data_IF_298143605143
#
_entry.id   IF_298143605143
#
_cell.length_a   1.000
_cell.length_b   1.000
_cell.length_c   1.000
_cell.angle_alpha   90.00
_cell.angle_beta   90.00
_cell.angle_gamma   90.00
#
_symmetry.space_group_name_H-M   'P 1'
#
loop_
_entity.id
_entity.type
_entity.pdbx_description
1 polymer ?
#
# COMPACT_ATOMS: atom_id res chain seq x y z
N UNK A 1 17.82 -3.72 -30.48
CA UNK A 1 18.06 -1.96 -30.47
C UNK A 1 18.99 -2.00 -30.75
N UNK A 2 19.49 -0.62 -30.82
CA UNK A 2 20.94 0.55 -30.64
C UNK A 2 20.85 0.76 -28.92
N UNK A 3 22.59 0.39 -28.92
CA UNK A 3 23.15 0.54 -27.74
C UNK A 3 22.77 2.24 -27.14
N UNK A 4 22.42 3.01 -27.48
CA UNK A 4 22.31 4.50 -27.20
C UNK A 4 20.12 3.89 -26.58
N UNK A 5 19.78 3.06 -27.61
CA UNK A 5 18.30 3.31 -26.62
C UNK A 5 18.10 3.30 -25.27
N UNK A 6 16.62 3.98 -25.19
CA UNK A 6 16.58 3.67 -23.31
C UNK A 6 15.15 2.97 -24.06
N UNK A 7 15.02 1.95 -23.65
CA UNK A 7 13.80 0.75 -23.10
C UNK A 7 13.23 1.72 -21.84
N UNK A 8 11.84 2.31 -22.07
CA UNK A 8 10.59 2.47 -20.58
C UNK A 8 9.87 1.98 -21.20
N UNK A 9 9.75 0.72 -20.05
CA UNK A 9 8.70 -0.44 -19.91
C UNK A 9 6.97 0.32 -18.83
N UNK A 10 6.17 0.55 -19.54
CA UNK A 10 5.04 1.31 -18.90
C UNK A 10 3.80 0.25 -18.86
N UNK A 11 4.52 -1.44 -18.78
CA UNK A 11 3.47 -2.11 -18.92
C UNK A 11 2.51 -2.68 -17.17
N UNK A 12 1.58 -3.52 -17.51
CA UNK A 12 1.43 -3.77 -15.79
C UNK A 12 1.63 -5.22 -15.69
N UNK A 13 3.13 -5.47 -16.48
CA UNK A 13 3.71 -6.86 -16.14
C UNK A 13 3.93 -7.19 -14.44
N UNK A 14 3.99 -8.19 -13.79
CA UNK A 14 4.62 -8.38 -12.67
C UNK A 14 5.85 -7.73 -12.48
N UNK A 15 6.51 -7.30 -11.43
CA UNK A 15 7.62 -7.27 -10.48
C UNK A 15 9.03 -7.65 -10.90
N UNK A 16 8.30 -8.95 -10.91
CA UNK A 16 9.50 -10.27 -11.50
C UNK A 16 9.77 -10.01 -12.57
N UNK A 17 9.01 -9.73 -13.80
CA UNK A 17 9.19 -9.94 -15.31
C UNK A 17 9.52 -8.68 -15.24
N UNK A 18 9.72 -7.71 -15.10
CA UNK A 18 9.88 -6.25 -15.03
C UNK A 18 11.59 -6.49 -15.14
N UNK A 19 11.96 -7.27 -13.93
CA UNK A 19 13.19 -7.80 -13.53
C UNK A 19 13.78 -8.34 -13.99
N UNK A 20 13.28 -9.37 -14.89
CA UNK A 20 14.01 -10.38 -15.53
C UNK A 20 14.31 -9.30 -17.16
N UNK A 21 13.14 -8.92 -17.06
CA UNK A 21 13.47 -7.79 -18.04
C UNK A 21 14.55 -6.69 -18.59
N UNK A 22 14.51 -6.27 -17.36
CA UNK A 22 15.71 -5.71 -16.93
C UNK A 22 16.85 -6.16 -17.22
N UNK A 23 17.32 -7.59 -16.90
CA UNK A 23 18.52 -8.05 -16.86
C UNK A 23 19.02 -8.61 -18.24
N UNK A 24 17.62 -8.87 -18.90
CA UNK A 24 18.20 -9.48 -20.40
C UNK A 24 18.45 -7.92 -21.25
N UNK A 25 17.80 -6.84 -21.00
CA UNK A 25 18.46 -5.51 -21.33
C UNK A 25 20.00 -4.94 -21.19
N UNK A 26 20.39 -5.27 -19.39
CA UNK A 26 21.48 -5.11 -19.26
C UNK A 26 22.30 -6.12 -20.20
N UNK A 27 22.03 -7.44 -20.58
CA UNK A 27 22.89 -8.32 -21.06
C UNK A 27 23.32 -7.64 -22.23
N UNK A 28 22.55 -7.09 -23.16
CA UNK A 28 22.44 -6.01 -24.35
C UNK A 28 23.30 -4.94 -24.27
N UNK A 29 23.47 -3.81 -23.14
CA UNK A 29 24.15 -2.82 -22.72
C UNK A 29 23.10 -2.18 -23.30
N UNK A 30 21.73 -2.17 -23.22
CA UNK A 30 20.87 -1.28 -23.22
C UNK A 30 20.01 -0.88 -21.74
N UNK A 31 20.31 0.24 -22.01
CA UNK A 31 19.16 1.56 -20.40
C UNK A 31 17.90 1.31 -20.36
N UNK A 32 17.14 0.26 -19.10
CA UNK A 32 16.47 0.08 -18.98
C UNK A 32 15.42 0.90 -17.97
N UNK A 33 14.45 1.32 -18.11
CA UNK A 33 13.22 1.97 -16.81
C UNK A 33 12.05 1.28 -16.99
N UNK A 34 11.18 0.66 -15.43
CA UNK A 34 10.15 0.37 -15.19
C UNK A 34 9.16 1.98 -14.62
N UNK A 35 8.00 2.05 -15.71
CA UNK A 35 7.82 3.01 -15.35
C UNK A 35 6.07 2.70 -15.09
N UNK A 36 5.48 3.21 -13.78
CA UNK A 36 4.47 2.87 -13.28
C UNK A 36 3.88 4.59 -13.46
N UNK A 37 2.30 3.75 -14.23
CA UNK A 37 1.09 5.03 -14.09
C UNK A 37 0.52 4.67 -13.09
N UNK A 38 0.52 6.15 -12.40
CA UNK A 38 -0.27 6.40 -10.65
C UNK A 38 -1.53 6.54 -11.12
N UNK A 39 -2.44 6.98 -11.95
CA UNK A 39 -3.10 7.78 -12.36
C UNK A 39 -4.70 7.47 -13.16
N UNK A 40 -5.82 7.45 -13.73
CA UNK A 40 -6.58 7.28 -14.68
C UNK A 40 -5.75 8.23 -16.51
N UNK A 41 -5.32 7.88 -17.10
CA UNK A 41 -4.89 8.81 -18.66
C UNK A 41 -6.31 8.95 -19.24
N UNK A 42 -7.21 8.71 -19.16
CA UNK A 42 -8.48 8.59 -20.12
C UNK A 42 -8.71 10.45 -18.79
N UNK A 43 -8.70 10.76 -17.62
CA UNK A 43 -8.95 11.88 -16.87
C UNK A 43 -7.77 12.84 -17.16
N UNK A 44 -6.56 12.57 -16.79
CA UNK A 44 -5.25 13.49 -16.69
C UNK A 44 -4.59 13.60 -17.94
N UNK A 45 -4.40 12.76 -18.61
CA UNK A 45 -3.85 13.26 -19.80
C UNK A 45 -2.29 13.17 -19.40
N UNK A 46 -1.81 14.05 -20.16
CA UNK A 46 -0.26 14.34 -19.99
C UNK A 46 0.13 14.62 -19.02
N UNK A 47 -0.88 15.12 -17.89
CA UNK A 47 -0.79 15.27 -16.06
C UNK A 47 -0.74 13.93 -15.24
N UNK A 48 -0.90 12.90 -15.78
CA UNK A 48 -0.94 11.47 -15.18
C UNK A 48 0.39 11.61 -14.37
N UNK A 49 0.33 11.28 -12.58
CA UNK A 49 1.47 11.12 -11.98
C UNK A 49 2.09 9.57 -12.05
N UNK A 50 3.46 9.78 -13.08
CA UNK A 50 4.40 8.76 -12.88
C UNK A 50 5.67 8.81 -11.91
N UNK A 51 5.97 7.38 -12.10
CA UNK A 51 6.88 6.82 -10.67
C UNK A 51 7.82 5.85 -11.70
N UNK A 52 9.43 6.50 -11.89
CA UNK A 52 9.93 5.21 -12.43
C UNK A 52 11.52 4.88 -11.26
N UNK A 53 11.46 3.67 -11.90
CA UNK A 53 13.05 3.02 -11.43
C UNK A 53 13.99 2.58 -12.55
N UNK A 54 15.15 2.10 -12.40
CA UNK A 54 16.26 1.91 -12.96
C UNK A 54 16.76 2.60 -13.83
N UNK A 55 17.38 1.76 -14.30
CA UNK A 55 18.87 2.43 -15.39
C UNK A 55 18.81 3.32 -17.12
N UNK A 56 19.23 4.45 -16.61
CA UNK A 56 18.93 5.32 -17.65
C UNK A 56 17.49 6.62 -16.73
N UNK A 57 17.44 6.86 -15.32
CA UNK A 57 15.91 7.46 -15.22
C UNK A 57 16.47 9.05 -15.59
N UNK A 58 17.51 9.71 -15.47
CA UNK A 58 17.94 11.19 -15.69
C UNK A 58 17.27 11.36 -17.20
N UNK A 59 17.54 10.63 -18.35
CA UNK A 59 17.54 10.23 -19.59
C UNK A 59 15.80 10.38 -19.61
N UNK A 60 14.59 9.24 -19.02
CA UNK A 60 14.00 9.59 -18.83
C UNK A 60 12.88 10.38 -18.35
N UNK A 61 13.72 11.17 -16.90
CA UNK A 61 13.26 12.58 -16.68
C UNK A 61 13.65 13.63 -17.25
N UNK A 62 14.16 14.06 -18.46
CA UNK A 62 14.40 14.87 -19.34
C UNK A 62 13.51 14.74 -20.21
N UNK A 63 13.07 13.59 -20.81
CA UNK A 63 12.17 12.93 -22.30
C UNK A 63 10.91 13.49 -21.53
N UNK A 64 10.33 12.87 -19.85
CA UNK A 64 9.15 13.25 -19.62
C UNK A 64 9.07 15.15 -19.08
N UNK A 65 9.95 15.78 -18.91
CA UNK A 65 10.05 16.87 -18.43
C UNK A 65 9.86 17.70 -19.77
N UNK A 66 9.84 17.63 -20.78
CA UNK A 66 10.02 18.03 -22.12
C UNK A 66 8.37 17.94 -22.58
N UNK A 67 8.30 16.77 -22.69
CA UNK A 67 6.24 16.04 -22.51
C UNK A 67 5.54 17.10 -21.82
N UNK A 68 6.10 17.74 -20.56
CA UNK A 68 5.46 18.22 -19.16
C UNK A 68 4.83 17.36 -18.42
N UNK A 69 4.83 16.46 -18.46
CA UNK A 69 4.59 14.90 -17.55
C UNK A 69 5.42 15.01 -16.58
N UNK A 70 4.51 14.48 -15.88
CA UNK A 70 5.36 14.25 -14.09
C UNK A 70 5.82 12.87 -13.75
N UNK A 71 6.53 12.83 -14.45
CA UNK A 71 7.97 11.64 -13.61
C UNK A 71 8.43 11.83 -12.52
N UNK A 72 7.98 10.89 -11.57
CA UNK A 72 8.98 11.04 -9.95
C UNK A 72 9.92 9.92 -9.96
N UNK A 73 11.20 10.13 -9.83
CA UNK A 73 11.91 9.09 -9.48
C UNK A 73 11.59 8.36 -8.13
N UNK A 74 12.25 6.82 -8.17
CA UNK A 74 12.29 5.79 -7.03
C UNK A 74 13.72 6.51 -6.48
N UNK A 75 14.02 6.97 -5.32
CA UNK A 75 15.07 6.93 -5.00
C UNK A 75 16.04 5.88 -4.52
N UNK A 76 17.01 5.14 -5.53
CA UNK A 76 17.90 4.34 -5.43
C UNK A 76 16.97 3.31 -5.46
N UNK A 77 16.11 3.02 -6.69
CA UNK A 77 15.59 2.12 -6.71
C UNK A 77 15.74 1.45 -8.16
N UNK A 78 15.58 0.00 -8.41
CA UNK A 78 15.76 -0.56 -9.48
C UNK A 78 14.58 -1.03 -10.33
N UNK A 79 14.62 -1.49 -11.67
CA UNK A 79 13.79 -1.72 -12.38
C UNK A 79 12.92 -3.30 -11.60
N UNK A 80 11.19 -2.89 -11.91
CA UNK A 80 10.26 -3.56 -10.79
C UNK A 80 10.01 -2.99 -9.67
N UNK A 81 10.63 -2.36 -8.75
CA UNK A 81 10.13 -1.32 -7.69
C UNK A 81 9.23 -0.19 -8.14
N UNK A 82 8.98 0.40 -9.15
CA UNK A 82 8.12 1.40 -9.76
C UNK A 82 7.23 1.06 -9.53
N UNK A 83 6.74 -0.47 -10.29
CA UNK A 83 5.50 -1.21 -10.50
C UNK A 83 5.21 -2.38 -9.64
N UNK A 84 5.87 -2.28 -8.49
CA UNK A 84 5.94 -3.06 -6.91
C UNK A 84 4.67 -2.06 -6.14
N UNK A 85 5.55 -0.84 -6.27
CA UNK A 85 4.82 0.55 -5.47
C UNK A 85 3.67 0.73 -6.19
N UNK A 86 3.44 0.56 -7.69
CA UNK A 86 1.88 0.97 -8.07
C UNK A 86 0.91 -0.63 -7.29
N UNK A 87 1.43 -1.76 -7.11
CA UNK A 87 0.77 -2.62 -6.81
C UNK A 87 0.27 -2.59 -5.78
N UNK A 88 1.07 -1.84 -4.42
CA UNK A 88 0.91 -1.96 -3.22
C UNK A 88 -0.04 -0.59 -3.18
N UNK A 89 0.39 0.43 -3.77
CA UNK A 89 -0.57 1.58 -3.57
C UNK A 89 -1.54 0.85 -3.86
N UNK A 90 -1.96 0.22 -4.82
CA UNK A 90 -3.29 -0.51 -5.38
C UNK A 90 -3.93 -1.26 -4.19
N UNK A 91 -3.37 -2.15 -3.67
CA UNK A 91 -3.95 -2.90 -2.31
C UNK A 91 -4.31 -1.72 -1.33
N UNK A 92 -3.52 -0.70 -0.56
CA UNK A 92 -4.12 0.38 0.14
C UNK A 92 -5.20 1.23 -0.71
N UNK A 93 -5.36 1.84 -1.70
CA UNK A 93 -6.38 2.45 -1.64
C UNK A 93 -7.64 2.08 -2.19
N UNK A 94 -7.63 0.49 -2.87
CA UNK A 94 -8.77 0.04 -2.72
C UNK A 94 -9.38 -1.18 -1.31
N UNK A 95 -8.11 -1.17 -0.42
CA UNK A 95 -8.65 -1.50 0.59
C UNK A 95 -9.16 -0.27 1.75
N UNK A 96 -8.41 0.89 1.77
CA UNK A 96 -9.73 1.52 2.08
C UNK A 96 -10.72 2.20 1.66
N UNK A 97 -10.61 2.43 0.24
CA UNK A 97 -12.12 2.60 -0.91
C UNK A 97 -13.04 1.13 -0.11
N UNK A 98 -12.58 0.11 -0.21
CA UNK A 98 -13.91 -1.12 0.62
C UNK A 98 -14.42 -0.56 1.81
N UNK A 99 -13.31 -0.26 2.45
CA UNK A 99 -13.63 0.19 4.14
C UNK A 99 -14.32 1.15 4.64
N UNK A 100 -14.57 2.79 3.32
CA UNK A 100 -14.93 3.88 3.73
C UNK A 100 -16.42 3.18 2.97
N UNK A 101 -16.56 2.62 2.13
CA UNK A 101 -18.22 2.38 1.93
C UNK A 101 -18.72 1.49 2.64
N UNK A 102 -18.38 0.44 3.64
CA UNK A 102 -18.97 -0.12 4.25
C UNK A 102 -19.03 0.34 5.79
N UNK A 103 -18.10 1.50 6.12
CA UNK A 103 -18.38 2.46 7.41
C UNK A 103 -19.55 3.43 6.87
N UNK A 104 -19.25 4.06 5.77
CA UNK A 104 -20.07 5.36 5.54
C UNK A 104 -21.10 5.06 5.34
N UNK A 105 -21.74 4.04 4.43
CA UNK A 105 -22.75 3.19 4.54
C UNK A 105 -23.84 3.19 5.99
N UNK A 106 -23.13 2.73 7.11
CA UNK A 106 -23.52 2.46 8.42
C UNK A 106 -23.97 4.30 9.11
N UNK A 107 -23.11 4.59 8.65
CA UNK A 107 -23.36 6.05 9.21
C UNK A 107 -24.45 6.96 8.69
N UNK A 108 -24.33 6.52 7.29
CA UNK A 108 -25.59 7.55 6.34
C UNK A 108 -26.67 7.22 6.82
N UNK A 109 -26.55 5.93 6.95
CA UNK A 109 -28.20 4.80 7.87
C UNK A 109 -28.24 5.77 9.25
N UNK A 110 -27.74 6.07 10.13
CA UNK A 110 -27.75 6.60 11.09
C UNK A 110 -27.54 7.93 11.32
N UNK A 111 -27.37 8.69 10.59
CA UNK A 111 -27.82 10.36 10.12
C UNK A 111 -26.79 10.70 10.62
N UNK A 112 -25.26 10.27 10.74
CA UNK A 112 -24.27 11.18 11.07
C UNK A 112 -22.99 10.70 10.83
N UNK A 113 -22.97 10.81 9.52
CA UNK A 113 -21.85 11.01 8.56
C UNK A 113 -21.09 11.89 8.67
N UNK A 114 -21.68 13.23 8.49
CA UNK A 114 -20.98 14.47 9.21
C UNK A 114 -19.96 15.01 10.36
N UNK A 115 -20.99 13.66 11.64
CA UNK A 115 -20.53 14.17 12.77
C UNK A 115 -19.15 12.79 12.59
N UNK A 116 -19.10 11.75 12.05
CA UNK A 116 -18.38 11.00 11.38
C UNK A 116 -16.58 11.29 10.84
N UNK A 117 -17.48 12.28 10.25
CA UNK A 117 -15.93 12.88 9.54
C UNK A 117 -15.08 14.09 10.90
N UNK A 118 -15.70 14.39 11.67
CA UNK A 118 -15.34 14.69 12.65
C UNK A 118 -14.31 14.40 13.70
N UNK A 119 -15.33 13.08 13.80
CA UNK A 119 -14.31 12.13 14.47
C UNK A 119 -13.67 11.70 14.10
N UNK A 120 -13.14 11.43 12.57
CA UNK A 120 -11.81 11.05 11.86
C UNK A 120 -10.84 12.51 11.52
N UNK A 121 -11.07 13.56 11.96
CA UNK A 121 -10.33 14.63 11.79
C UNK A 121 -8.62 14.66 12.74
N UNK A 122 -8.86 14.11 13.86
CA UNK A 122 -7.34 13.48 14.30
C UNK A 122 -5.99 12.77 13.51
N UNK A 123 -7.14 11.60 12.17
CA UNK A 123 -6.44 11.23 11.80
C UNK A 123 -5.61 12.39 10.52
N UNK A 124 -6.78 12.42 10.00
CA UNK A 124 -6.24 13.75 8.92
C UNK A 124 -5.52 14.84 9.32
N UNK A 125 -4.62 15.35 10.73
CA UNK A 125 -4.01 16.40 11.30
C UNK A 125 -2.72 15.23 11.28
N UNK A 126 -2.84 14.29 11.36
CA UNK A 126 -1.29 13.43 11.44
C UNK A 126 -1.05 13.04 10.15
N UNK A 127 0.51 13.06 9.76
CA UNK A 127 1.20 12.83 8.79
C UNK A 127 0.72 11.25 8.81
N UNK A 128 0.55 11.22 7.26
CA UNK A 128 -0.10 9.57 6.93
C UNK A 128 1.03 8.45 7.22
N UNK A 129 2.39 9.02 7.39
CA UNK A 129 3.27 8.04 7.81
C UNK A 129 3.87 7.82 8.94
N UNK A 130 3.44 8.61 9.84
CA UNK A 130 3.73 8.62 10.90
C UNK A 130 2.09 7.49 11.74
N UNK A 131 0.99 7.90 11.04
CA UNK A 131 -0.06 7.19 11.38
C UNK A 131 0.10 5.73 10.85
N UNK A 132 0.33 5.55 9.78
CA UNK A 132 0.71 3.84 9.26
C UNK A 132 1.51 3.66 10.44
N UNK A 133 2.93 4.03 10.70
CA UNK A 133 3.46 3.49 11.43
C UNK A 133 3.41 3.12 12.72
N UNK A 134 2.56 4.37 13.56
CA UNK A 134 1.59 3.95 15.01
C UNK A 134 0.33 2.70 14.65
N UNK A 135 -0.13 2.63 13.47
CA UNK A 135 -0.96 1.09 13.17
C UNK A 135 -0.40 0.15 13.48
N UNK A 136 1.08 -0.06 13.04
CA UNK A 136 1.96 -0.96 12.79
C UNK A 136 2.19 -1.53 13.96
N UNK A 137 2.89 -0.89 14.83
CA UNK A 137 3.51 -1.21 15.74
C UNK A 137 2.59 -1.36 17.06
N UNK A 138 1.68 -0.48 17.26
CA UNK A 138 0.32 -0.93 17.91
C UNK A 138 -0.58 -2.18 17.72
N UNK A 139 -0.46 -2.42 16.75
CA UNK A 139 -1.15 -3.88 16.35
C UNK A 139 -0.78 -4.67 16.99
N UNK A 140 0.70 -4.88 17.09
CA UNK A 140 1.42 -6.45 16.99
C UNK A 140 0.88 -6.29 18.98
N UNK A 141 0.59 -5.42 20.11
CA UNK A 141 0.43 -5.11 21.27
C UNK A 141 -1.11 -5.19 21.88
N UNK A 142 -1.96 -4.58 20.53
CA UNK A 142 -3.60 -4.47 20.88
C UNK A 142 -4.30 -5.32 20.49
N UNK A 143 -4.11 -6.37 19.71
CA UNK A 143 -4.86 -7.03 18.49
C UNK A 143 -5.48 -8.24 19.33
N UNK A 144 -5.73 -8.41 20.57
CA UNK A 144 -6.26 -8.93 21.49
C UNK A 144 -7.37 -8.44 21.93
N UNK A 145 -7.29 -6.85 22.13
CA UNK A 145 -8.29 -6.25 22.71
C UNK A 145 -8.84 -5.54 21.48
N UNK A 146 -8.13 -4.74 20.65
CA UNK A 146 -8.74 -4.50 19.28
C UNK A 146 -10.28 -5.50 18.31
N UNK A 147 -9.05 -6.81 18.77
CA UNK A 147 -10.23 -8.13 18.30
C UNK A 147 -11.79 -8.25 18.76
N UNK A 148 -11.66 -7.85 19.94
CA UNK A 148 -13.21 -7.62 20.56
C UNK A 148 -13.81 -6.74 19.96
N UNK A 149 -13.44 -5.62 19.71
CA UNK A 149 -14.09 -4.32 19.25
C UNK A 149 -14.77 -4.40 17.84
N UNK A 150 -13.93 -4.97 17.04
CA UNK A 150 -13.59 -5.54 15.73
C UNK A 150 -14.87 -6.25 15.58
N UNK A 151 -15.48 -7.44 16.65
CA UNK A 151 -16.30 -8.52 16.71
C UNK A 151 -17.84 -7.76 16.96
N UNK A 152 -17.26 -6.65 18.17
CA UNK A 152 -18.52 -6.06 18.55
C UNK A 152 -19.03 -4.62 17.13
N UNK A 153 -18.66 -4.36 16.52
CA UNK A 153 -18.92 -3.24 15.48
C UNK A 153 -19.01 -4.60 14.21
N UNK A 154 -18.90 -5.45 14.07
CA UNK A 154 -19.52 -6.62 12.98
C UNK A 154 -20.89 -6.83 13.59
N UNK A 155 -21.04 -7.29 14.76
CA UNK A 155 -21.68 -7.78 15.24
C UNK A 155 -23.37 -6.52 15.51
N UNK A 156 -22.97 -5.56 15.56
CA UNK A 156 -24.13 -4.17 15.32
C UNK A 156 -24.09 -3.93 13.63
N UNK A 157 -23.44 -4.24 12.97
CA UNK A 157 -23.73 -3.63 11.59
C UNK A 157 -24.62 -4.97 10.83
N UNK A 158 -24.29 -5.81 11.32
CA UNK A 158 -25.07 -7.33 11.24
C UNK A 158 -26.48 -7.40 11.81
N UNK A 159 -26.98 -6.51 13.08
CA UNK A 159 -27.85 -6.52 13.16
C UNK A 159 -28.83 -5.23 12.95
N UNK A 160 -27.92 -4.28 12.35
CA UNK A 160 -28.66 -3.11 11.76
C UNK A 160 -29.09 -3.16 10.09
N UNK A 161 -29.36 -5.02 9.39
CA UNK A 161 -29.28 -5.41 8.46
C UNK A 161 -28.37 -4.70 7.48
N UNK A 162 -26.91 -4.33 7.66
CA UNK A 162 -25.75 -3.99 6.79
C UNK A 162 -25.28 -5.04 6.30
N UNK A 163 -24.67 -4.99 4.82
CA UNK A 163 -23.98 -5.74 4.36
C UNK A 163 -22.19 -5.62 4.62
N UNK A 164 -21.88 -6.66 5.26
CA UNK A 164 -20.46 -6.45 5.96
C UNK A 164 -19.89 -7.91 5.12
N UNK A 165 -18.67 -7.18 4.40
CA UNK A 165 -17.52 -7.40 3.50
C UNK A 165 -16.35 -7.36 4.25
N UNK A 166 -15.93 -6.47 4.61
CA UNK A 166 -15.02 -6.13 4.57
C UNK A 166 -14.45 -6.40 6.50
N UNK A 167 -15.22 -5.96 7.54
CA UNK A 167 -15.11 -6.48 8.71
C UNK A 167 -14.35 -7.87 9.21
N UNK A 168 -15.62 -9.20 8.22
CA UNK A 168 -14.84 -10.76 8.09
C UNK A 168 -13.23 -10.68 7.97
N UNK A 169 -12.77 -10.03 6.75
CA UNK A 169 -11.17 -10.08 6.78
C UNK A 169 -10.23 -9.26 7.76
N UNK A 170 -10.64 -8.21 8.11
CA UNK A 170 -9.98 -7.48 9.22
C UNK A 170 -9.98 -8.21 11.02
N UNK A 171 -11.31 -8.65 10.79
CA UNK A 171 -11.31 -9.93 12.08
C UNK A 171 -10.58 -11.07 11.95
N UNK A 172 -10.60 -11.81 10.68
CA UNK A 172 -9.15 -12.54 10.47
C UNK A 172 -8.23 -12.23 10.70
N UNK A 173 -7.67 -11.04 9.92
CA UNK A 173 -5.74 -11.06 10.59
C UNK A 173 -5.67 -10.32 11.88
N UNK A 174 -6.62 -10.12 12.15
CA UNK A 174 -6.62 -9.26 14.32
C UNK A 174 -6.85 -10.78 15.20
N UNK A 175 -7.63 -11.67 14.79
CA UNK A 175 -7.33 -13.29 15.32
C UNK A 175 -6.23 -14.19 15.10
N UNK A 176 -5.82 -13.92 13.64
CA UNK A 176 -4.60 -14.72 13.43
C UNK A 176 -3.63 -13.75 14.36
N UNK A 177 -2.96 -12.77 14.55
CA UNK A 177 -1.93 -12.06 15.14
C UNK A 177 -2.10 -12.28 16.81
N UNK A 178 -3.27 -12.12 16.88
CA UNK A 178 -4.13 -12.68 18.68
C UNK A 178 -3.35 -13.83 18.93
N UNK A 179 -3.75 -14.97 18.25
CA UNK A 179 -2.94 -16.67 18.37
C UNK A 179 -1.94 -16.21 18.03
N UNK A 180 -1.14 -15.73 16.88
CA UNK A 180 0.68 -15.84 17.59
C UNK A 180 0.97 -14.95 18.36
N UNK A 181 0.50 -14.05 19.32
CA UNK A 181 0.94 -13.72 20.36
C UNK A 181 0.63 -14.36 21.75
N UNK A 182 -0.06 -15.99 21.45
CA UNK A 182 -0.28 -16.56 22.54
C UNK A 182 0.37 -18.07 22.19
N UNK A 183 1.35 -17.82 21.23
CA UNK A 183 2.47 -18.92 21.05
C UNK A 183 3.75 -17.96 20.92
N UNK A 184 4.06 -17.07 20.72
CA UNK A 184 5.52 -16.07 20.99
C UNK A 184 4.93 -14.91 21.63
N UNK A 185 5.87 -14.40 22.23
CA UNK A 185 5.64 -13.21 23.12
C UNK A 185 6.46 -12.12 22.26
N UNK A 186 5.69 -10.80 22.29
CA UNK A 186 6.40 -9.86 22.33
C UNK A 186 7.60 -9.46 23.13
N UNK A 187 8.87 -9.24 22.70
CA UNK A 187 10.69 -8.84 23.13
C UNK A 187 9.99 -7.53 24.48
N UNK A 188 8.87 -6.54 23.69
CA UNK A 188 9.16 -5.12 24.29
C UNK A 188 7.12 -5.23 24.17
N UNK A 189 6.54 -3.96 25.26
CA UNK A 189 5.39 -3.38 25.51
C UNK A 189 5.74 -2.36 24.42
N UNK A 190 6.31 -1.72 24.15
CA UNK A 190 6.42 -0.13 23.06
C UNK A 190 7.68 -0.92 22.19
N UNK A 191 7.04 -1.84 21.30
CA UNK A 191 8.18 -2.04 20.04
C UNK A 191 8.10 -1.21 18.94
N UNK A 192 9.62 -0.61 18.21
CA UNK A 192 9.85 0.09 17.45
C UNK A 192 9.16 -0.48 16.33
N UNK A 193 9.53 0.32 15.22
CA UNK A 193 8.73 -0.27 13.75
C UNK A 193 9.11 -1.63 13.16
N UNK A 194 10.92 -1.79 13.24
CA UNK A 194 11.69 -2.48 12.68
C UNK A 194 11.49 -3.89 13.76
N UNK A 195 11.35 -3.64 14.80
CA UNK A 195 11.09 -5.10 15.76
C UNK A 195 9.44 -5.63 15.73
N UNK A 196 8.92 -4.64 15.20
CA UNK A 196 7.64 -4.92 14.80
C UNK A 196 7.46 -5.87 13.48
N UNK A 197 8.25 -5.26 12.90
CA UNK A 197 8.21 -6.02 11.45
C UNK A 197 8.82 -7.51 11.47
N UNK A 198 10.32 -7.17 12.21
CA UNK A 198 10.99 -8.68 12.84
C UNK A 198 10.03 -9.91 13.20
N UNK A 199 9.05 -9.40 14.32
CA UNK A 199 8.10 -10.03 14.62
C UNK A 199 7.25 -10.71 13.81
N UNK A 200 6.72 -9.73 12.66
CA UNK A 200 5.60 -10.03 12.16
C UNK A 200 5.71 -11.16 11.25
N UNK A 201 7.29 -11.15 10.48
CA UNK A 201 7.61 -11.76 9.59
C UNK A 201 7.86 -12.91 10.20
N UNK A 202 8.43 -13.28 11.33
CA UNK A 202 9.33 -14.45 11.79
C UNK A 202 7.60 -14.98 12.36
N UNK A 203 6.57 -14.40 13.00
CA UNK A 203 5.88 -15.54 13.21
C UNK A 203 4.59 -15.77 11.94
N UNK A 204 5.07 -15.26 10.95
CA UNK A 204 3.86 -15.70 9.57
C UNK A 204 5.22 -16.63 8.83
N UNK A 205 6.35 -16.99 9.52
CA UNK A 205 7.23 -17.54 8.34
C UNK A 205 7.62 -17.26 7.12
N UNK A 206 7.66 -16.24 7.14
CA UNK A 206 8.24 -15.21 5.71
C UNK A 206 9.73 -14.28 6.05
N UNK A 207 10.18 -14.88 4.89
CA UNK A 207 11.88 -13.44 5.15
C UNK A 207 11.61 -12.34 4.68
N UNK A 208 12.63 -11.69 5.44
CA UNK A 208 12.42 -10.04 5.73
C UNK A 208 13.38 -9.91 4.28
#
# INVERSE_FOLDING_TARGET
MPRYALFIDMTTANPEQIRKAARLAAEQAIAYVDLAILGAIALTREKTNLLGAGDGMDRALALFAAAGAPLKLVEGGAAGDAAALKILRSVFTKGLEALTIECFMAAEQQGVTAKLHDALSDIDQANLRDFLGALIRTHVVHAPRRLKEVEKAERQLRAADLPVAVLPGIKALFARTSEQLASELLDTATPSLDQTFDWLFRVNGVAR
#
